data_IF_589671846286
#
_entry.id   IF_589671846286
#
_cell.length_a   1.000
_cell.length_b   1.000
_cell.length_c   1.000
_cell.angle_alpha   90.00
_cell.angle_beta   90.00
_cell.angle_gamma   90.00
#
_symmetry.space_group_name_H-M   'P 1'
#
loop_
_entity.id
_entity.type
_entity.pdbx_description
1 polymer ?
#
# COMPACT_ATOMS: atom_id res chain seq x y z
N UNK A 1 20.39 -28.45 -6.14
CA UNK A 1 19.86 -27.82 -5.02
C UNK A 1 19.55 -26.36 -5.16
N UNK A 2 18.06 -26.19 -5.38
CA UNK A 2 17.31 -25.41 -5.62
C UNK A 2 16.71 -24.58 -4.69
N UNK A 3 16.95 -23.03 -4.57
CA UNK A 3 16.33 -21.78 -3.38
C UNK A 3 15.32 -21.82 -2.71
N UNK A 4 15.17 -21.45 -1.28
CA UNK A 4 13.88 -21.28 -0.89
C UNK A 4 13.29 -20.03 -1.28
N UNK A 5 12.21 -20.11 -1.12
CA UNK A 5 11.01 -19.62 -1.97
C UNK A 5 10.27 -19.17 -0.41
N UNK A 6 10.34 -17.97 -0.69
CA UNK A 6 9.79 -16.95 0.91
C UNK A 6 9.94 -15.40 0.26
N UNK A 7 9.11 -14.30 0.28
CA UNK A 7 7.99 -14.37 0.48
C UNK A 7 6.96 -14.48 -1.12
N UNK A 8 5.79 -14.83 -1.02
CA UNK A 8 4.94 -14.77 -2.11
C UNK A 8 5.13 -13.81 -3.35
N UNK A 9 6.37 -13.37 -3.89
CA UNK A 9 6.37 -12.49 -5.36
C UNK A 9 5.81 -13.26 -6.52
N UNK A 10 4.47 -13.83 -7.29
CA UNK A 10 4.22 -14.09 -7.98
C UNK A 10 5.25 -13.21 -8.88
N UNK A 11 5.44 -13.43 -10.63
CA UNK A 11 5.95 -12.39 -11.75
C UNK A 11 5.55 -11.03 -11.24
N UNK A 12 5.50 -10.27 -11.21
CA UNK A 12 5.36 -8.94 -11.40
C UNK A 12 4.02 -8.55 -12.63
N UNK A 13 2.76 -8.28 -11.88
CA UNK A 13 1.79 -8.11 -12.51
C UNK A 13 0.61 -9.20 -12.40
N UNK A 14 1.01 -10.35 -11.91
CA UNK A 14 0.22 -11.58 -11.87
C UNK A 14 -0.82 -11.45 -11.03
N UNK A 15 -1.21 -10.55 -9.86
CA UNK A 15 -2.28 -10.64 -9.39
C UNK A 15 -3.31 -9.31 -10.04
N UNK A 16 -2.71 -8.49 -10.70
CA UNK A 16 -3.29 -8.04 -11.64
C UNK A 16 -4.02 -7.84 -12.65
N UNK A 17 -3.53 -8.67 -13.21
CA UNK A 17 -4.16 -9.66 -14.57
C UNK A 17 -5.50 -10.56 -14.18
N UNK A 18 -5.26 -11.35 -13.03
CA UNK A 18 -6.67 -11.77 -12.17
C UNK A 18 -7.19 -10.89 -12.10
N UNK A 19 -7.27 -10.10 -11.15
CA UNK A 19 -8.19 -9.01 -10.70
C UNK A 19 -9.16 -8.93 -11.76
N UNK A 20 -7.80 -7.52 -12.62
CA UNK A 20 -8.82 -7.24 -14.03
C UNK A 20 -10.11 -8.42 -14.84
N UNK A 21 -9.18 -9.53 -14.79
CA UNK A 21 -10.27 -10.69 -15.27
C UNK A 21 -11.73 -10.83 -14.11
N UNK A 22 -11.43 -10.96 -13.49
CA UNK A 22 -12.35 -11.40 -12.48
C UNK A 22 -13.30 -10.39 -11.73
N UNK A 23 -12.48 -8.89 -11.93
CA UNK A 23 -14.10 -7.77 -12.12
C UNK A 23 -14.66 -6.93 -12.74
N UNK A 24 -14.17 -8.14 -13.82
CA UNK A 24 -14.99 -8.05 -15.21
C UNK A 24 -16.85 -8.80 -14.96
N UNK A 25 -17.19 -8.77 -14.69
CA UNK A 25 -18.63 -9.45 -14.52
C UNK A 25 -18.96 -10.57 -15.56
N UNK A 26 -18.38 -10.22 -16.62
CA UNK A 26 -18.96 -10.89 -18.07
C UNK A 26 -17.01 -11.34 -18.63
N UNK A 27 -16.21 -11.14 -17.82
CA UNK A 27 -14.89 -12.05 -18.23
C UNK A 27 -14.52 -13.53 -18.07
N UNK A 28 -13.85 -13.64 -19.35
CA UNK A 28 -13.95 -15.44 -19.04
C UNK A 28 -12.14 -15.34 -18.31
N UNK A 29 -12.04 -16.01 -17.15
CA UNK A 29 -11.37 -16.65 -16.63
C UNK A 29 -10.19 -16.97 -17.70
N UNK A 30 -8.96 -16.48 -17.86
CA UNK A 30 -7.36 -17.05 -19.12
C UNK A 30 -7.95 -18.94 -18.41
N UNK A 31 -8.02 -19.56 -18.90
CA UNK A 31 -8.17 -21.19 -18.95
C UNK A 31 -6.51 -21.22 -18.65
N UNK A 32 -6.76 -22.11 -17.29
CA UNK A 32 -5.61 -22.93 -16.81
C UNK A 32 -4.90 -21.78 -15.55
N UNK A 33 -4.97 -20.86 -15.61
CA UNK A 33 -4.39 -19.97 -14.46
C UNK A 33 -5.16 -20.27 -13.04
N UNK A 34 -6.31 -19.78 -12.60
CA UNK A 34 -6.62 -20.62 -11.27
C UNK A 34 -8.16 -21.39 -11.50
N UNK A 35 -8.06 -22.14 -11.78
CA UNK A 35 -9.29 -22.93 -11.46
C UNK A 35 -9.77 -23.76 -10.10
N UNK A 36 -10.81 -24.59 -9.59
CA UNK A 36 -11.03 -25.09 -8.48
C UNK A 36 -9.70 -25.70 -7.69
N UNK A 37 -8.91 -26.37 -8.17
CA UNK A 37 -7.98 -27.45 -7.83
C UNK A 37 -6.70 -25.87 -7.35
N UNK A 38 -6.47 -24.80 -8.21
CA UNK A 38 -5.33 -23.92 -7.75
C UNK A 38 -5.81 -23.50 -6.49
N UNK A 39 -7.41 -22.70 -6.52
CA UNK A 39 -7.82 -22.28 -5.50
C UNK A 39 -8.15 -22.99 -4.40
N UNK A 40 -8.63 -24.21 -4.02
CA UNK A 40 -7.93 -25.00 -2.93
C UNK A 40 -6.72 -25.22 -2.86
N UNK A 41 -5.63 -25.13 -3.63
CA UNK A 41 -4.19 -24.76 -2.89
C UNK A 41 -4.03 -23.40 -2.50
N UNK A 42 -4.23 -22.64 -3.02
CA UNK A 42 -4.09 -21.47 -2.04
C UNK A 42 -4.97 -20.99 -0.92
N UNK A 43 -6.48 -21.50 -0.66
CA UNK A 43 -6.88 -21.84 0.55
C UNK A 43 -6.32 -22.51 1.44
N UNK A 44 -5.18 -23.39 1.24
CA UNK A 44 -4.70 -24.44 1.75
C UNK A 44 -3.30 -23.79 2.74
N UNK A 45 -2.75 -22.91 1.82
CA UNK A 45 -1.87 -21.70 2.41
C UNK A 45 -1.58 -21.33 3.73
N UNK A 46 -3.03 -20.84 4.14
CA UNK A 46 -3.56 -20.16 5.52
C UNK A 46 -3.29 -21.92 7.10
N UNK A 47 -2.56 -22.91 6.65
CA UNK A 47 -2.61 -23.79 7.69
C UNK A 47 -0.98 -24.06 7.70
N UNK A 48 -0.31 -23.95 6.68
CA UNK A 48 0.80 -24.18 6.37
C UNK A 48 2.44 -23.21 6.80
N UNK A 49 1.90 -22.10 7.12
CA UNK A 49 2.31 -21.16 7.46
C UNK A 49 2.86 -21.22 9.20
N UNK A 50 4.18 -21.06 9.46
CA UNK A 50 4.67 -20.76 10.85
C UNK A 50 3.65 -19.45 11.06
N UNK A 51 3.21 -18.66 12.24
CA UNK A 51 2.85 -17.61 13.06
C UNK A 51 4.72 -16.85 13.23
N UNK A 52 5.42 -15.85 12.37
CA UNK A 52 6.47 -15.76 13.32
C UNK A 52 6.42 -15.26 14.92
N UNK A 53 7.01 -16.25 15.52
CA UNK A 53 7.38 -15.75 16.80
C UNK A 53 7.66 -14.32 17.16
N UNK A 54 6.76 -13.70 17.78
CA UNK A 54 6.94 -12.31 18.41
C UNK A 54 8.10 -12.43 19.72
N UNK A 55 9.11 -11.85 19.29
CA UNK A 55 10.08 -11.48 20.20
C UNK A 55 9.52 -11.79 21.86
N UNK A 56 9.49 -12.78 22.40
CA UNK A 56 9.02 -12.85 23.78
C UNK A 56 10.37 -12.56 24.46
N UNK A 57 9.64 -11.24 25.71
CA UNK A 57 10.97 -10.84 26.39
C UNK A 57 11.43 -12.58 27.72
N UNK A 58 12.64 -12.13 27.79
CA UNK A 58 13.78 -13.26 28.55
C UNK A 58 12.95 -14.21 29.91
N UNK A 59 14.27 -15.01 30.07
CA UNK A 59 13.50 -16.58 30.32
C UNK A 59 13.42 -16.02 32.26
N UNK A 60 12.41 -16.61 32.79
CA UNK A 60 11.98 -17.01 33.97
C UNK A 60 11.06 -18.46 34.23
N UNK A 61 11.68 -19.05 34.18
CA UNK A 61 11.05 -20.44 35.37
C UNK A 61 10.07 -21.21 35.01
N UNK A 62 10.51 -22.63 34.75
CA UNK A 62 9.90 -23.43 34.01
C UNK A 62 8.11 -23.93 35.03
N UNK A 63 6.96 -24.68 34.00
CA UNK A 63 6.34 -25.91 34.68
C UNK A 63 6.05 -26.14 33.13
N UNK A 64 6.14 -27.46 33.19
CA UNK A 64 4.59 -28.51 32.18
C UNK A 64 3.51 -28.17 31.80
N UNK A 65 2.96 -27.93 30.56
CA UNK A 65 2.05 -28.63 30.25
C UNK A 65 1.99 -28.77 28.76
N UNK A 66 1.41 -28.70 28.64
CA UNK A 66 0.82 -29.31 27.09
C UNK A 66 0.96 -28.56 26.11
N UNK A 67 1.64 -28.12 24.79
CA UNK A 67 1.42 -27.11 23.65
C UNK A 67 0.19 -27.89 22.73
N UNK A 68 -1.00 -28.22 23.33
CA UNK A 68 -2.00 -28.20 22.06
C UNK A 68 -3.03 -26.96 22.43
N UNK A 69 -3.40 -26.15 21.51
CA UNK A 69 -4.65 -24.99 21.29
C UNK A 69 -3.43 -23.85 20.72
N UNK A 70 -3.03 -23.06 19.91
CA UNK A 70 -3.19 -21.88 19.63
C UNK A 70 -5.22 -21.57 19.72
N UNK A 71 -5.73 -20.46 20.27
CA UNK A 71 -6.87 -20.21 20.02
C UNK A 71 -6.54 -19.60 18.58
N UNK A 72 -7.83 -19.78 18.03
CA UNK A 72 -8.44 -19.02 17.11
C UNK A 72 -7.76 -17.20 16.81
N UNK A 73 -6.68 -16.93 16.54
CA UNK A 73 -6.83 -15.22 16.73
C UNK A 73 -7.71 -14.49 16.25
N UNK A 74 -8.70 -13.93 17.24
CA UNK A 74 -9.56 -12.59 17.01
C UNK A 74 -9.63 -12.05 15.91
N UNK A 75 -9.91 -11.78 14.60
CA UNK A 75 -9.86 -10.80 13.83
C UNK A 75 -10.28 -8.99 13.91
N UNK A 76 -11.08 -9.05 15.09
CA UNK A 76 -11.16 -7.47 15.53
C UNK A 76 -9.93 -7.07 16.09
N UNK A 77 -9.45 -8.02 17.14
CA UNK A 77 -8.69 -7.82 18.47
C UNK A 77 -7.30 -7.25 17.14
N UNK A 78 -7.09 -8.37 16.14
CA UNK A 78 -6.22 -7.93 15.39
C UNK A 78 -6.10 -6.97 14.70
N UNK A 79 -7.49 -6.94 14.10
CA UNK A 79 -7.30 -5.61 13.30
C UNK A 79 -6.89 -3.78 14.09
N UNK A 80 -7.19 -4.06 15.26
CA UNK A 80 -7.09 -3.08 16.55
C UNK A 80 -6.06 -2.59 16.41
N UNK A 81 -5.03 -4.08 16.98
CA UNK A 81 -3.74 -3.64 16.93
C UNK A 81 -3.08 -3.35 15.69
N UNK A 82 -3.31 -3.98 14.23
CA UNK A 82 -2.96 -3.29 12.84
C UNK A 82 -3.50 -2.28 12.98
N UNK A 83 -4.64 -1.42 13.11
CA UNK A 83 -4.79 -0.11 12.92
C UNK A 83 -3.94 1.00 14.07
N UNK A 84 -3.39 0.56 15.49
CA UNK A 84 -2.36 1.45 16.23
C UNK A 84 -1.06 1.28 15.64
N UNK A 85 -1.00 0.05 14.65
CA UNK A 85 0.62 0.18 14.31
C UNK A 85 0.89 0.75 13.57
N UNK A 86 -0.37 1.09 12.36
CA UNK A 86 -0.51 2.27 11.43
C UNK A 86 -0.28 3.28 11.54
N UNK A 87 -1.00 4.18 12.47
CA UNK A 87 -1.46 4.76 13.57
C UNK A 87 0.36 5.71 13.96
N UNK A 88 1.07 4.57 14.80
CA UNK A 88 2.36 4.77 15.17
C UNK A 88 3.26 4.95 14.27
N UNK A 89 3.10 4.35 13.11
CA UNK A 89 3.82 4.90 11.64
C UNK A 89 3.23 5.65 11.00
N UNK A 90 2.26 6.66 10.83
CA UNK A 90 1.41 8.00 10.45
C UNK A 90 2.02 9.08 11.70
N UNK A 91 2.23 8.80 12.68
CA UNK A 91 2.46 10.39 13.79
C UNK A 91 4.14 10.32 13.70
N UNK A 92 4.81 9.14 12.71
CA UNK A 92 6.39 9.70 12.73
C UNK A 92 6.99 10.53 11.54
N UNK A 93 5.45 10.68 10.78
CA UNK A 93 5.62 11.58 9.35
C UNK A 93 5.48 12.74 9.72
N UNK A 94 6.22 13.84 8.75
CA UNK A 94 6.43 14.78 8.55
C UNK A 94 4.71 15.32 7.85
N UNK A 95 4.58 17.21 7.68
CA UNK A 95 3.70 16.90 7.12
C UNK A 95 3.37 16.71 5.17
N UNK A 96 4.24 16.81 4.79
CA UNK A 96 4.75 16.11 3.36
C UNK A 96 4.33 14.52 3.36
N UNK A 97 5.56 13.87 4.33
CA UNK A 97 5.04 12.60 4.04
C UNK A 97 3.45 12.10 4.20
N UNK A 98 3.00 12.51 5.53
CA UNK A 98 1.71 12.52 6.02
C UNK A 98 0.50 12.54 4.95
N UNK A 99 0.62 13.54 3.63
CA UNK A 99 -0.12 13.08 2.61
C UNK A 99 -0.06 12.19 1.77
N UNK A 100 1.34 12.06 1.09
CA UNK A 100 1.92 11.03 0.75
C UNK A 100 1.42 9.29 1.25
N UNK A 101 1.41 9.62 2.29
CA UNK A 101 1.32 8.41 3.45
C UNK A 101 -0.36 7.77 3.18
N UNK A 102 -1.31 8.86 3.27
CA UNK A 102 -2.54 9.01 3.02
C UNK A 102 -3.33 8.33 1.61
N UNK A 103 -2.34 9.17 0.76
CA UNK A 103 -3.10 8.62 -0.62
C UNK A 103 -2.19 7.07 -0.84
N UNK A 104 -1.03 6.72 -0.59
CA UNK A 104 -0.68 4.87 -0.84
C UNK A 104 -1.85 4.26 0.19
N UNK A 105 -1.96 4.61 1.73
CA UNK A 105 -3.00 3.90 2.49
C UNK A 105 -4.42 3.61 1.65
N UNK A 106 -4.97 4.69 0.89
CA UNK A 106 -6.24 4.57 0.48
C UNK A 106 -5.93 3.77 -0.91
N UNK A 107 -4.99 4.41 -1.81
CA UNK A 107 -4.79 3.36 -2.86
C UNK A 107 -4.95 1.05 -2.92
N UNK A 108 -4.06 1.18 -2.31
CA UNK A 108 -3.34 0.05 -1.05
C UNK A 108 -4.81 -0.58 -0.81
N UNK A 109 -6.37 0.20 -0.56
CA UNK A 109 -6.89 -0.15 -0.03
C UNK A 109 -8.19 -0.67 -1.09
N UNK A 110 -7.68 0.38 -2.52
CA UNK A 110 -8.88 0.67 -3.04
C UNK A 110 -9.03 -0.35 -4.14
N UNK A 111 -8.35 -1.79 -4.38
CA UNK A 111 -8.55 -2.79 -5.12
C UNK A 111 -9.84 -3.50 -4.29
N UNK A 112 -10.27 -3.37 -2.88
CA UNK A 112 -11.16 -4.60 -1.76
C UNK A 112 -11.92 -3.75 -1.95
N UNK A 113 -12.01 -2.50 -1.64
CA UNK A 113 -12.64 -1.37 -0.54
C UNK A 113 -13.93 -0.91 -2.14
N UNK A 114 -13.44 -1.06 -3.41
CA UNK A 114 -14.47 -0.65 -4.22
C UNK A 114 -15.38 -1.92 -4.43
N UNK A 115 -14.99 -2.93 -4.75
CA UNK A 115 -15.30 -3.90 -4.99
C UNK A 115 -16.20 -5.12 -3.54
N UNK A 116 -16.48 -3.82 -2.46
CA UNK A 116 -17.05 -4.94 -0.94
C UNK A 116 -18.82 -5.24 -0.87
N UNK A 117 -18.58 -6.80 -1.26
CA UNK A 117 -19.98 -7.31 -0.84
C UNK A 117 -19.90 -8.07 -1.88
N UNK A 118 -18.88 -7.78 -3.73
CA UNK A 118 -19.07 -8.31 -4.47
C UNK A 118 -18.97 -10.18 -4.93
N UNK A 119 -18.11 -9.93 -4.10
CA UNK A 119 -17.86 -11.86 -3.66
C UNK A 119 -19.30 -12.23 -3.27
N UNK A 120 -20.38 -12.11 -2.91
CA UNK A 120 -21.55 -12.47 -2.60
C UNK A 120 -22.34 -12.83 -3.84
N UNK A 121 -22.27 -12.14 -4.70
CA UNK A 121 -23.41 -12.13 -6.22
C UNK A 121 -23.71 -13.15 -7.06
N UNK A 122 -23.05 -14.30 -6.47
CA UNK A 122 -23.15 -15.24 -7.10
C UNK A 122 -23.69 -17.02 -5.92
N UNK A 123 -23.82 -16.51 -4.94
CA UNK A 123 -24.40 -16.89 -3.56
C UNK A 123 -26.22 -17.44 -3.48
N UNK A 124 -27.10 -16.68 -4.05
CA UNK A 124 -28.42 -17.09 -4.22
C UNK A 124 -28.62 -17.45 -5.93
N UNK A 125 -29.51 -19.12 -6.10
CA UNK A 125 -29.72 -19.48 -6.64
C UNK A 125 -31.05 -20.01 -7.13
N UNK A 126 -31.81 -20.30 -7.90
CA UNK A 126 -32.94 -21.17 -7.42
C UNK A 126 -33.59 -22.17 -7.00
N UNK A 127 -32.07 -23.17 -6.55
CA UNK A 127 -32.17 -24.08 -5.73
C UNK A 127 -32.27 -24.16 -4.51
N UNK A 128 -31.81 -22.91 -3.88
CA UNK A 128 -31.64 -22.09 -2.53
C UNK A 128 -32.16 -20.69 -2.23
N UNK A 129 -32.97 -20.16 -3.46
CA UNK A 129 -33.71 -19.01 -3.06
C UNK A 129 -34.72 -19.20 -1.51
N UNK A 130 -35.35 -19.92 -1.13
CA UNK A 130 -35.92 -20.11 0.17
C UNK A 130 -35.25 -20.80 1.18
N UNK A 131 -33.86 -20.57 1.36
CA UNK A 131 -32.84 -21.35 2.20
C UNK A 131 -32.52 -20.21 3.37
N UNK A 132 -32.84 -20.13 4.52
CA UNK A 132 -32.84 -18.60 5.47
C UNK A 132 -31.58 -18.33 5.30
N UNK A 133 -30.51 -19.31 5.27
CA UNK A 133 -29.09 -18.80 5.05
C UNK A 133 -28.78 -18.10 3.49
N UNK A 134 -29.07 -18.32 3.01
CA UNK A 134 -29.32 -17.58 1.56
C UNK A 134 -30.10 -16.58 1.81
N UNK A 135 -31.06 -16.38 2.43
CA UNK A 135 -31.87 -14.76 2.01
C UNK A 135 -30.96 -13.82 3.23
N UNK A 136 -30.41 -14.32 4.36
CA UNK A 136 -29.43 -13.67 4.84
C UNK A 136 -28.60 -13.37 4.17
N UNK A 137 -27.90 -13.95 3.45
CA UNK A 137 -26.43 -13.46 2.78
C UNK A 137 -27.25 -12.66 1.53
N UNK A 138 -28.10 -12.49 1.14
CA UNK A 138 -29.15 -11.96 -0.06
C UNK A 138 -29.50 -10.38 0.16
N UNK A 139 -29.71 -10.27 1.37
CA UNK A 139 -29.78 -9.20 2.39
C UNK A 139 -28.80 -8.59 2.96
N UNK A 140 -27.71 -8.93 2.80
CA UNK A 140 -26.14 -8.38 3.31
C UNK A 140 -25.76 -8.05 2.01
N UNK A 141 -25.65 -8.87 0.87
CA UNK A 141 -25.30 -8.20 -0.56
C UNK A 141 -25.84 -7.29 -1.30
N UNK A 142 -27.26 -7.44 -0.86
CA UNK A 142 -28.17 -6.01 -1.09
C UNK A 142 -27.79 -4.67 -0.34
N UNK A 143 -27.52 -5.01 0.93
CA UNK A 143 -26.53 -3.59 1.53
C UNK A 143 -25.51 -3.34 1.23
N UNK A 144 -24.58 -3.78 0.74
CA UNK A 144 -23.59 -3.98 0.38
C UNK A 144 -23.21 -3.07 -1.00
N UNK A 145 -24.09 -3.17 -2.12
CA UNK A 145 -24.23 -2.88 -3.62
C UNK A 145 -25.34 -1.94 -3.11
N UNK A 146 -26.14 -1.31 -2.30
CA UNK A 146 -26.67 -0.39 -1.79
C UNK A 146 -28.67 -0.11 -2.69
N UNK A 147 -29.04 -1.52 -2.28
CA UNK A 147 -30.46 -2.13 -2.34
C UNK A 147 -30.70 -1.27 -3.27
N UNK A 148 -30.13 -1.61 -5.02
CA UNK A 148 -30.64 -1.28 -5.76
C UNK A 148 -30.84 0.80 -5.94
N UNK A 149 -30.66 1.48 -5.00
CA UNK A 149 -30.11 2.80 -5.39
C UNK A 149 -28.71 3.41 -5.84
N UNK A 150 -29.18 3.85 -6.53
CA UNK A 150 -27.62 4.15 -7.35
C UNK A 150 -26.68 5.29 -6.88
N UNK A 151 -24.98 5.05 -6.35
CA UNK A 151 -24.49 5.38 -5.70
C UNK A 151 -24.63 4.93 -4.13
N UNK A 152 -25.23 4.31 -3.74
CA UNK A 152 -25.79 4.05 -2.55
C UNK A 152 -24.21 2.29 -2.11
N UNK A 153 -23.89 2.18 -2.85
CA UNK A 153 -22.99 0.94 -2.66
C UNK A 153 -21.60 1.34 -1.91
N UNK A 154 -21.13 0.54 -1.12
CA UNK A 154 -20.02 0.62 -0.49
C UNK A 154 -18.90 1.32 -1.13
N UNK A 155 -18.33 0.40 -2.55
CA UNK A 155 -17.58 1.07 -3.35
C UNK A 155 -18.06 2.37 -4.11
N UNK A 156 -19.19 2.60 -4.09
CA UNK A 156 -19.90 4.06 -4.24
C UNK A 156 -18.97 5.25 -3.14
N UNK A 157 -19.02 5.10 -2.11
CA UNK A 157 -18.37 5.55 -0.74
C UNK A 157 -17.31 5.81 -1.09
N UNK A 158 -16.31 4.44 -1.24
CA UNK A 158 -15.31 4.86 -1.70
C UNK A 158 -14.64 5.76 -2.79
N UNK A 159 -15.06 5.37 -3.62
CA UNK A 159 -15.19 6.46 -5.01
C UNK A 159 -15.48 8.00 -4.93
N UNK A 160 -15.93 8.13 -3.75
CA UNK A 160 -16.48 9.42 -3.51
C UNK A 160 -14.97 10.04 -2.35
N UNK A 161 -14.64 8.98 -1.77
CA UNK A 161 -13.31 9.50 -1.14
C UNK A 161 -12.25 9.26 -2.02
N UNK A 162 -11.84 8.93 -3.38
CA UNK A 162 -10.85 8.36 -4.16
C UNK A 162 -11.31 9.69 -5.06
N UNK A 163 -12.30 10.08 -5.22
CA UNK A 163 -12.75 11.67 -6.00
C UNK A 163 -12.38 12.89 -5.40
N UNK A 164 -12.46 12.97 -4.03
CA UNK A 164 -12.17 13.92 -2.87
C UNK A 164 -10.58 14.22 -2.90
N UNK A 165 -9.93 12.66 -2.97
CA UNK A 165 -8.26 13.10 -2.53
C UNK A 165 -7.43 13.19 -4.18
N UNK A 166 -8.59 13.06 -5.12
CA UNK A 166 -8.27 13.02 -6.35
C UNK A 166 -7.45 11.96 -7.06
N UNK A 167 -7.51 10.84 -6.47
CA UNK A 167 -6.64 9.28 -6.81
C UNK A 167 -7.76 8.67 -7.84
N UNK A 168 -9.21 9.57 -8.36
CA UNK A 168 -10.22 8.36 -9.04
C UNK A 168 -9.46 8.18 -10.43
N UNK A 169 -8.15 8.23 -11.23
CA UNK A 169 -8.03 8.41 -12.51
C UNK A 169 -8.41 7.00 -12.84
N UNK A 170 -8.57 6.05 -12.68
CA UNK A 170 -8.24 4.22 -13.37
C UNK A 170 -8.87 3.86 -12.10
N UNK A 171 -10.03 4.53 -11.27
CA UNK A 171 -10.99 4.11 -10.08
C UNK A 171 -12.41 2.85 -10.94
N UNK A 172 -12.55 3.76 -12.08
CA UNK A 172 -13.74 3.56 -12.97
C UNK A 172 -13.71 2.87 -14.56
N UNK A 173 -13.87 1.83 -14.70
CA UNK A 173 -14.76 1.02 -13.92
C UNK A 173 -13.67 0.01 -12.60
N UNK A 174 -14.14 -0.36 -11.88
CA UNK A 174 -13.13 -1.36 -10.67
C UNK A 174 -11.72 -2.01 -11.41
N UNK A 175 -11.91 -2.48 -12.54
CA UNK A 175 -10.78 -3.58 -13.27
C UNK A 175 -10.24 -2.59 -13.79
N UNK A 176 -10.16 -1.07 -14.09
CA UNK A 176 -9.22 -0.69 -14.30
C UNK A 176 -8.09 -0.02 -13.38
N UNK A 177 -8.30 -0.02 -12.06
CA UNK A 177 -7.08 0.18 -10.88
C UNK A 177 -6.15 -1.24 -11.13
N UNK A 178 -6.46 -1.87 -12.22
CA UNK A 178 -5.04 -3.00 -12.33
C UNK A 178 -4.00 -1.93 -13.84
N UNK A 179 -4.49 -0.75 -13.90
CA UNK A 179 -3.59 -0.22 -14.93
C UNK A 179 -2.84 0.96 -13.56
N UNK A 180 -3.00 1.01 -12.58
CA UNK A 180 -2.31 2.20 -11.85
C UNK A 180 -1.22 1.80 -11.01
N UNK A 181 -0.39 2.20 -11.54
CA UNK A 181 1.28 1.60 -10.74
C UNK A 181 1.46 1.87 -9.63
N UNK A 182 0.78 2.93 -8.89
CA UNK A 182 0.81 3.92 -7.53
C UNK A 182 0.21 2.29 -6.64
N UNK A 183 -0.53 1.70 -6.66
CA UNK A 183 -0.42 0.31 -6.27
C UNK A 183 -0.01 -0.78 -6.17
N UNK A 184 0.36 -1.45 -5.44
CA UNK A 184 1.13 -2.51 -5.27
C UNK A 184 0.30 -3.84 -5.96
N UNK A 185 1.46 -4.57 -6.38
CA UNK A 185 0.45 -6.16 -7.16
C UNK A 185 -0.25 -6.90 -5.96
N UNK A 186 0.10 -6.94 -4.83
CA UNK A 186 -0.54 -7.71 -3.87
C UNK A 186 -1.23 -7.17 -3.29
N UNK A 187 -1.71 -6.04 -3.49
CA UNK A 187 -3.04 -5.75 -3.23
C UNK A 187 -4.07 -5.99 -4.04
N UNK A 188 -4.04 -6.79 -5.07
CA UNK A 188 -4.75 -6.82 -5.98
C UNK A 188 -5.22 -8.88 -5.79
N UNK A 189 -4.29 -8.97 -5.19
CA UNK A 189 -4.75 -10.76 -4.61
C UNK A 189 -5.86 -10.89 -4.19
N UNK A 190 -6.16 -10.82 -2.75
CA UNK A 190 -7.20 -10.92 -1.77
C UNK A 190 -8.32 -10.70 -3.04
N UNK A 191 -8.82 -9.47 -3.23
CA UNK A 191 -10.10 -9.30 -3.89
C UNK A 191 -10.35 -10.73 -5.48
N UNK A 192 -8.92 -10.65 -5.94
CA UNK A 192 -8.98 -11.20 -7.14
C UNK A 192 -9.29 -12.71 -6.59
N UNK A 193 -8.68 -13.41 -5.92
CA UNK A 193 -9.41 -14.47 -5.03
C UNK A 193 -10.15 -14.47 -4.68
N UNK A 194 -11.16 -13.70 -4.22
CA UNK A 194 -12.82 -13.73 -3.49
C UNK A 194 -13.23 -13.66 -4.51
N UNK A 195 -13.10 -12.66 -5.85
CA UNK A 195 -14.06 -12.69 -6.87
C UNK A 195 -13.99 -13.99 -7.92
N UNK A 196 -12.93 -14.74 -8.08
CA UNK A 196 -12.38 -15.74 -8.88
C UNK A 196 -13.46 -16.92 -7.78
N UNK A 197 -13.23 -17.18 -6.73
CA UNK A 197 -14.23 -18.06 -5.85
C UNK A 197 -15.56 -17.68 -6.00
N UNK A 198 -15.90 -16.65 -6.32
CA UNK A 198 -17.27 -16.54 -6.46
C UNK A 198 -18.00 -16.88 -7.33
N UNK A 199 -17.00 -17.15 -8.69
CA UNK A 199 -17.34 -17.86 -10.05
C UNK A 199 -17.81 -19.50 -9.53
N UNK A 200 -17.29 -20.05 -8.72
CA UNK A 200 -17.14 -21.35 -8.55
C UNK A 200 -18.48 -21.17 -6.90
N UNK A 201 -19.81 -20.98 -7.08
CA UNK A 201 -20.25 -20.90 -5.69
C UNK A 201 -20.81 -22.14 -5.06
N UNK A 202 -20.92 -23.47 -6.29
CA UNK A 202 -20.74 -24.66 -5.58
C UNK A 202 -19.98 -25.36 -4.99
N UNK A 203 -18.67 -25.02 -5.04
CA UNK A 203 -17.40 -25.29 -4.80
C UNK A 203 -16.72 -24.65 -3.57
N UNK A 204 -16.97 -23.40 -3.65
CA UNK A 204 -16.48 -22.65 -1.92
C UNK A 204 -17.69 -21.37 -1.95
N UNK A 205 -18.27 -22.36 -1.82
CA UNK A 205 -20.11 -21.14 -1.06
C UNK A 205 -19.49 -20.87 0.50
N UNK A 206 -19.12 -21.82 1.21
CA UNK A 206 -18.87 -21.86 2.35
C UNK A 206 -17.56 -21.33 2.82
N UNK A 207 -16.55 -21.09 1.99
CA UNK A 207 -15.01 -20.57 2.09
C UNK A 207 -15.51 -19.02 1.66
N UNK A 208 -16.31 -18.55 1.03
CA UNK A 208 -16.91 -17.53 0.53
C UNK A 208 -17.64 -16.67 1.74
N UNK A 209 -18.64 -17.51 2.66
CA UNK A 209 -19.16 -16.76 3.80
C UNK A 209 -18.07 -16.61 4.78
N UNK A 210 -17.28 -17.85 4.86
CA UNK A 210 -16.14 -17.97 6.35
C UNK A 210 -14.93 -16.66 5.73
N UNK A 211 -14.59 -16.06 4.68
CA UNK A 211 -13.82 -15.18 4.10
C UNK A 211 -14.58 -14.00 4.28
N UNK A 212 -16.15 -13.27 4.04
CA UNK A 212 -16.70 -12.61 4.21
C UNK A 212 -17.19 -12.47 5.97
N UNK A 213 -17.25 -13.48 6.43
CA UNK A 213 -17.47 -13.05 7.81
C UNK A 213 -16.47 -12.40 8.55
N UNK A 214 -15.02 -13.05 8.29
CA UNK A 214 -13.80 -12.57 8.62
C UNK A 214 -13.46 -10.95 8.36
N UNK A 215 -13.71 -10.31 6.67
CA UNK A 215 -13.58 -9.50 6.84
C UNK A 215 -14.71 -8.10 7.33
N UNK A 216 -15.68 -8.65 7.66
CA UNK A 216 -16.48 -8.10 8.30
C UNK A 216 -16.38 -8.02 9.76
N UNK A 217 -15.83 -9.01 10.63
CA UNK A 217 -15.12 -9.57 12.27
C UNK A 217 -14.12 -7.76 11.75
N UNK A 218 -13.19 -7.91 10.83
CA UNK A 218 -12.08 -7.18 10.58
C UNK A 218 -12.76 -5.62 10.55
N UNK A 219 -14.13 -5.27 9.75
CA UNK A 219 -14.39 -4.03 9.95
C UNK A 219 -14.10 -2.84 8.66
N UNK A 220 -13.73 -1.94 9.24
CA UNK A 220 -12.80 -0.75 8.55
C UNK A 220 -11.41 -1.79 8.49
N UNK A 221 -10.70 -1.42 7.54
CA UNK A 221 -9.29 -1.83 6.79
C UNK A 221 -8.04 -0.85 7.60
N UNK A 222 -7.49 -1.92 8.34
CA UNK A 222 -6.55 -1.42 9.90
C UNK A 222 -5.92 0.10 9.17
N UNK A 223 -5.04 0.23 8.17
CA UNK A 223 -4.54 1.34 6.71
C UNK A 223 -5.68 2.26 6.97
N UNK A 224 -7.22 2.11 7.36
CA UNK A 224 -7.87 3.38 7.11
C UNK A 224 -7.82 4.09 8.64
N UNK A 225 -7.09 3.39 9.55
CA UNK A 225 -7.85 3.56 11.04
C UNK A 225 -7.52 5.23 11.39
N UNK A 226 -6.07 5.71 10.50
CA UNK A 226 -5.03 6.50 10.83
C UNK A 226 -5.44 7.83 9.11
N UNK A 227 -6.10 7.21 8.69
CA UNK A 227 -6.84 8.06 7.91
C UNK A 227 -7.80 8.87 7.74
N UNK A 228 -9.25 8.19 8.39
CA UNK A 228 -10.39 8.10 9.09
C UNK A 228 -9.66 9.45 10.32
N UNK A 229 -8.66 9.75 11.13
CA UNK A 229 -8.41 10.26 12.44
C UNK A 229 -7.66 11.49 11.91
N UNK A 230 -7.46 11.22 10.24
CA UNK A 230 -6.70 12.89 9.79
C UNK A 230 -7.32 13.18 9.30
N UNK A 231 -8.47 12.62 8.45
CA UNK A 231 -9.41 12.97 7.26
C UNK A 231 -11.12 13.04 7.76
N UNK A 232 -11.78 13.15 9.28
CA UNK A 232 -12.90 12.76 9.96
C UNK A 232 -14.08 13.10 8.92
N UNK A 233 -14.01 14.11 8.18
CA UNK A 233 -15.00 14.27 7.24
C UNK A 233 -14.85 13.78 5.86
N UNK A 234 -14.14 13.49 5.36
CA UNK A 234 -13.76 13.12 3.92
C UNK A 234 -14.41 11.82 3.24
N UNK A 235 -14.96 11.15 4.12
CA UNK A 235 -16.08 10.14 4.34
C UNK A 235 -16.74 9.93 4.78
N UNK A 236 -18.46 9.03 4.71
CA UNK A 236 -19.11 8.44 5.52
C UNK A 236 -17.95 6.71 5.72
N UNK A 237 -17.83 7.39 6.76
CA UNK A 237 -16.63 5.81 7.31
C UNK A 237 -17.45 4.64 7.93
N UNK A 238 -18.73 4.64 8.27
CA UNK A 238 -19.67 3.84 8.62
C UNK A 238 -19.81 3.29 7.26
N UNK A 239 -19.65 3.69 5.93
CA UNK A 239 -20.70 3.19 4.57
C UNK A 239 -18.82 2.13 4.00
N UNK A 240 -18.10 2.89 4.57
CA UNK A 240 -16.88 2.41 4.49
C UNK A 240 -16.27 1.37 5.22
N UNK A 241 -16.59 1.19 6.93
CA UNK A 241 -16.76 -0.07 7.39
C UNK A 241 -17.29 -1.45 6.82
N UNK A 242 -16.91 -2.26 6.86
CA UNK A 242 -17.39 -3.63 6.20
C UNK A 242 -18.63 -4.35 7.07
N UNK A 243 -17.53 -4.15 8.52
CA UNK A 243 -18.79 -4.32 9.80
C UNK A 243 -19.85 -3.75 10.10
N UNK A 244 -19.80 -2.49 9.78
CA UNK A 244 -20.90 -2.06 10.10
C UNK A 244 -22.04 -2.12 9.48
N UNK A 245 -23.45 -3.00 10.36
CA UNK A 245 -24.23 -3.09 9.70
C UNK A 245 -25.17 -1.71 8.90
N UNK A 246 -25.93 -1.55 7.89
CA UNK A 246 -26.20 -0.61 7.11
C UNK A 246 -27.63 -0.90 7.38
N UNK A 247 -28.38 -0.12 7.98
CA UNK A 247 -29.97 0.28 7.83
C UNK A 247 -30.38 0.53 6.53
N UNK A 248 -30.92 -0.87 6.55
CA UNK A 248 -31.81 -0.55 5.18
C UNK A 248 -33.19 0.24 5.70
N UNK A 249 -33.08 0.89 6.02
CA UNK A 249 -34.32 1.94 6.33
C UNK A 249 -34.45 3.61 5.37
N UNK A 250 -34.73 2.57 3.99
CA UNK A 250 -36.24 3.38 2.99
C UNK A 250 -36.91 1.75 3.16
N UNK A 251 -37.63 1.47 4.00
CA UNK A 251 -38.51 0.50 4.14
C UNK A 251 -38.77 0.28 5.85
N UNK A 252 -39.32 0.71 6.66
CA UNK A 252 -39.21 0.22 7.77
C UNK A 252 -39.22 -1.26 8.12
N UNK A 253 -38.27 -2.14 8.83
CA UNK A 253 -38.28 -2.67 10.06
C UNK A 253 -37.10 -2.38 10.60
N UNK A 254 -36.92 -2.40 12.24
CA UNK A 254 -35.86 -2.76 13.03
C UNK A 254 -35.98 -4.08 13.22
N UNK A 255 -34.79 -5.04 13.07
CA UNK A 255 -34.41 -6.58 13.28
C UNK A 255 -33.10 -6.57 13.93
N UNK A 256 -33.04 -6.41 15.29
CA UNK A 256 -32.00 -7.04 16.39
C UNK A 256 -30.28 -7.25 15.75
N UNK A 257 -29.59 -6.04 16.39
CA UNK A 257 -27.90 -6.51 16.43
C UNK A 257 -27.74 -7.68 17.00
N UNK A 258 -27.71 -8.83 16.93
CA UNK A 258 -27.72 -10.21 17.23
C UNK A 258 -26.60 -10.56 16.41
N UNK A 259 -25.39 -11.29 17.14
CA UNK A 259 -24.26 -11.71 16.76
C UNK A 259 -24.65 -12.94 15.23
N UNK A 260 -24.50 -12.19 14.32
CA UNK A 260 -25.00 -12.60 12.83
C UNK A 260 -24.19 -13.65 12.36
N UNK A 261 -24.72 -15.00 12.79
CA UNK A 261 -24.28 -16.54 12.19
C UNK A 261 -25.79 -17.56 12.24
N UNK A 262 -25.80 -17.55 10.78
CA UNK A 262 -27.32 -18.61 10.34
C UNK A 262 -26.42 -19.45 11.01
N UNK A 263 -27.55 -21.02 11.46
CA UNK A 263 -26.14 -22.17 11.55
C UNK A 263 -26.53 -22.73 10.57
N UNK A 264 -25.08 -22.87 10.49
CA UNK A 264 -23.72 -23.71 9.42
C UNK A 264 -23.87 -25.07 9.87
N UNK A 265 -24.32 -26.00 9.11
CA UNK A 265 -23.69 -27.39 9.35
C UNK A 265 -22.62 -27.97 9.89
N UNK A 266 -22.73 -28.77 10.37
CA UNK A 266 -21.13 -29.07 10.98
C UNK A 266 -20.02 -29.34 9.99
N UNK A 267 -20.37 -30.30 9.07
CA UNK A 267 -19.67 -30.18 7.64
C UNK A 267 -19.33 -29.32 6.99
N UNK A 268 -20.21 -28.32 6.76
CA UNK A 268 -20.31 -26.97 6.08
C UNK A 268 -19.28 -26.07 6.86
N UNK A 269 -19.04 -26.17 8.42
CA UNK A 269 -18.07 -25.47 9.20
C UNK A 269 -16.85 -25.22 9.01
N UNK A 270 -16.42 -26.92 8.67
CA UNK A 270 -14.62 -26.98 7.87
C UNK A 270 -14.72 -25.97 6.96
N UNK A 271 -15.39 -25.62 5.88
CA UNK A 271 -15.48 -25.09 4.88
C UNK A 271 -15.37 -23.51 5.64
N UNK A 272 -16.37 -22.96 6.35
CA UNK A 272 -16.34 -21.55 6.87
C UNK A 272 -14.79 -21.08 7.68
N UNK A 273 -14.82 -22.51 8.24
CA UNK A 273 -13.41 -21.96 9.21
C UNK A 273 -11.96 -22.00 7.89
N UNK A 274 -11.70 -22.99 7.27
CA UNK A 274 -11.45 -22.71 5.78
C UNK A 274 -10.94 -20.83 4.97
N UNK A 275 -12.07 -20.67 5.00
CA UNK A 275 -12.14 -19.69 4.31
C UNK A 275 -12.01 -18.20 4.63
N UNK A 276 -12.20 -18.35 6.66
CA UNK A 276 -12.34 -17.27 7.22
C UNK A 276 -10.63 -17.28 7.82
N UNK A 277 -10.25 -18.26 8.18
CA UNK A 277 -8.63 -18.44 8.31
C UNK A 277 -7.24 -18.12 6.97
N UNK A 278 -8.11 -18.16 5.85
CA UNK A 278 -7.40 -17.83 4.41
C UNK A 278 -7.64 -16.46 4.50
N UNK A 279 -8.60 -15.74 4.90
CA UNK A 279 -8.85 -14.40 4.72
C UNK A 279 -8.13 -13.23 5.27
N UNK A 280 -8.17 -13.84 7.01
CA UNK A 280 -7.40 -13.26 7.87
C UNK A 280 -5.73 -13.45 7.70
N UNK A 281 -5.26 -14.61 7.28
CA UNK A 281 -3.88 -14.53 6.45
C UNK A 281 -3.75 -13.68 5.62
N UNK A 282 -4.46 -13.70 4.76
CA UNK A 282 -4.63 -13.16 3.25
C UNK A 282 -4.30 -11.78 3.53
N UNK A 283 -5.58 -10.75 4.60
CA UNK A 283 -5.14 -9.22 4.72
C UNK A 283 -3.40 -9.07 5.94
N UNK A 284 -3.28 -10.28 6.84
CA UNK A 284 -2.11 -10.37 7.35
C UNK A 284 -0.96 -9.79 6.56
N UNK A 285 -0.64 -10.91 5.50
CA UNK A 285 0.35 -10.70 4.39
C UNK A 285 0.07 -9.03 3.47
N UNK A 286 -1.18 -8.98 3.08
CA UNK A 286 -1.72 -7.43 2.70
C UNK A 286 -1.46 -6.25 3.92
N UNK A 287 -1.46 -6.29 5.08
CA UNK A 287 -1.30 -5.64 6.14
C UNK A 287 0.13 -5.31 6.16
N UNK A 288 1.13 -6.11 5.90
CA UNK A 288 2.45 -6.21 6.24
C UNK A 288 3.00 -5.81 4.94
N UNK A 289 3.00 -6.10 3.85
CA UNK A 289 3.17 -5.54 2.53
C UNK A 289 3.30 -3.86 2.51
N UNK A 290 2.03 -3.58 3.19
CA UNK A 290 1.30 -2.24 3.05
C UNK A 290 1.89 -1.17 3.61
N UNK A 291 2.03 -1.48 4.88
CA UNK A 291 3.12 -1.44 6.28
C UNK A 291 4.84 -1.00 6.05
N UNK A 292 5.03 -2.06 5.51
CA UNK A 292 6.43 -2.42 4.99
C UNK A 292 6.65 -0.85 3.78
N UNK A 293 5.40 -0.87 2.31
CA UNK A 293 5.62 0.09 1.22
C UNK A 293 5.15 1.92 2.17
N UNK A 294 4.84 2.08 3.07
CA UNK A 294 4.40 3.34 3.91
C UNK A 294 5.61 3.53 4.98
N UNK A 295 6.29 2.34 5.28
CA UNK A 295 7.57 2.78 5.91
C UNK A 295 8.58 3.51 5.05
N UNK A 296 8.77 2.49 4.51
CA UNK A 296 9.78 3.34 3.10
C UNK A 296 9.49 4.67 2.27
N UNK A 297 8.52 4.73 2.03
CA UNK A 297 7.41 6.01 1.76
C UNK A 297 8.00 7.13 2.81
N UNK A 298 8.31 7.26 3.92
CA UNK A 298 8.92 8.01 5.04
C UNK A 298 10.60 9.06 4.39
N UNK A 299 10.94 7.55 3.51
CA UNK A 299 12.26 7.96 3.13
C UNK A 299 12.08 8.83 1.39
N UNK A 300 11.71 10.22 1.49
CA UNK A 300 12.20 11.03 0.22
C UNK A 300 12.44 10.53 -0.90
N UNK A 301 13.72 9.89 -1.14
CA UNK A 301 14.62 9.37 -2.41
C UNK A 301 14.10 7.92 -2.00
N UNK A 302 13.42 7.03 -1.18
CA UNK A 302 12.71 6.07 -1.93
C UNK A 302 11.33 6.32 -2.95
N UNK A 303 10.55 6.97 -2.69
CA UNK A 303 9.38 7.33 -3.51
C UNK A 303 10.22 8.16 -4.71
N UNK A 304 11.46 8.74 -5.18
CA UNK A 304 12.03 9.42 -6.17
C UNK A 304 12.47 8.28 -7.14
N UNK A 305 13.05 7.70 -6.15
CA UNK A 305 13.70 5.97 -6.87
C UNK A 305 12.27 4.84 -7.47
N UNK A 306 11.51 4.50 -6.68
CA UNK A 306 10.37 4.17 -7.50
C UNK A 306 9.85 5.04 -8.75
N UNK A 307 9.34 6.37 -8.71
CA UNK A 307 8.99 7.48 -9.48
C UNK A 307 9.96 7.03 -11.12
N UNK A 308 11.71 7.24 -10.44
CA UNK A 308 12.67 7.00 -11.67
C UNK A 308 12.27 5.81 -12.54
N UNK A 309 12.13 4.67 -12.05
CA UNK A 309 11.53 3.47 -12.03
C UNK A 309 10.81 3.25 -13.55
N UNK A 310 9.41 3.74 -12.65
CA UNK A 310 8.09 3.93 -13.30
C UNK A 310 8.09 4.23 -14.80
N UNK A 311 9.08 5.45 -14.89
CA UNK A 311 9.02 6.49 -16.16
C UNK A 311 10.29 5.95 -16.63
N UNK A 312 11.03 5.26 -16.19
CA UNK A 312 12.53 4.93 -16.47
C UNK A 312 12.45 4.38 -18.36
N UNK A 313 11.59 3.28 -18.61
CA UNK A 313 11.05 2.55 -19.78
C UNK A 313 10.96 3.44 -20.45
N UNK A 314 9.61 4.65 -20.61
CA UNK A 314 9.02 6.08 -21.49
C UNK A 314 10.35 6.40 -22.18
N UNK A 315 11.00 7.00 -20.67
CA UNK A 315 11.73 8.43 -20.85
C UNK A 315 12.82 8.17 -21.45
N UNK A 316 13.33 6.59 -21.74
CA UNK A 316 14.89 6.05 -22.04
C UNK A 316 14.71 6.12 -23.86
N UNK A 317 13.52 6.18 -24.21
CA UNK A 317 13.14 6.20 -25.87
C UNK A 317 13.67 7.64 -26.47
N UNK A 318 13.33 8.89 -25.54
CA UNK A 318 13.34 10.45 -25.44
C UNK A 318 14.48 10.97 -25.44
N UNK A 319 15.08 10.26 -24.26
CA UNK A 319 16.19 11.15 -24.17
C UNK A 319 17.79 10.61 -24.10
N UNK A 320 17.81 10.95 -25.73
CA UNK A 320 19.37 10.58 -26.31
C UNK A 320 20.18 11.46 -26.53
N UNK A 321 19.58 12.74 -26.29
CA UNK A 321 20.24 13.84 -26.72
C UNK A 321 20.76 15.01 -25.68
N UNK A 322 20.33 14.23 -24.49
CA UNK A 322 20.48 15.01 -22.97
C UNK A 322 21.54 14.65 -21.77
N UNK A 323 22.98 15.11 -22.00
CA UNK A 323 23.94 14.57 -21.60
C UNK A 323 23.69 14.83 -20.06
N UNK A 324 24.32 13.94 -18.85
CA UNK A 324 23.94 13.68 -17.61
C UNK A 324 25.34 13.17 -17.15
N UNK A 325 26.31 14.21 -16.75
CA UNK A 325 27.52 13.33 -16.56
C UNK A 325 28.25 12.87 -17.46
N UNK A 326 28.29 13.42 -18.42
CA UNK A 326 29.06 12.65 -19.81
C UNK A 326 28.46 11.52 -20.51
N UNK A 327 27.26 11.03 -19.88
CA UNK A 327 26.30 10.47 -20.63
C UNK A 327 25.19 10.78 -20.87
N UNK A 328 24.66 9.71 -22.17
CA UNK A 328 22.98 10.34 -22.29
C UNK A 328 22.13 9.81 -21.13
N UNK A 329 20.86 10.61 -20.83
CA UNK A 329 20.24 10.39 -20.00
C UNK A 329 19.32 9.03 -20.51
N UNK A 330 18.84 9.17 -21.56
CA UNK A 330 18.99 7.41 -22.35
C UNK A 330 19.18 6.00 -21.04
N UNK A 331 20.45 6.12 -21.35
CA UNK A 331 21.81 5.21 -20.81
C UNK A 331 21.17 5.02 -19.46
N UNK A 332 21.18 6.74 -18.78
CA UNK A 332 20.45 6.55 -17.48
C UNK A 332 19.57 5.22 -16.97
N UNK A 333 18.29 6.04 -17.71
CA UNK A 333 17.13 5.62 -17.87
C UNK A 333 16.98 4.20 -17.63
N UNK A 334 17.57 3.08 -19.22
CA UNK A 334 17.83 2.35 -19.36
C UNK A 334 17.97 1.11 -17.79
N UNK A 335 19.42 1.61 -17.26
CA UNK A 335 19.23 0.89 -16.51
C UNK A 335 18.79 1.58 -14.97
N UNK A 336 18.08 2.31 -14.62
CA UNK A 336 17.33 2.33 -13.76
C UNK A 336 16.31 1.77 -13.42
N UNK A 337 15.57 1.16 -14.58
CA UNK A 337 14.43 0.09 -14.74
C UNK A 337 14.96 -0.87 -13.62
N UNK A 338 16.27 -1.31 -13.53
CA UNK A 338 16.79 -2.45 -12.20
C UNK A 338 17.29 -1.54 -11.27
N UNK A 339 18.27 -0.52 -11.50
CA UNK A 339 19.07 0.48 -10.11
C UNK A 339 18.76 1.49 -10.08
N UNK A 340 17.82 2.08 -9.76
CA UNK A 340 17.59 3.82 -9.95
C UNK A 340 18.34 4.64 -8.96
N UNK A 341 19.54 4.25 -8.41
CA UNK A 341 20.35 5.22 -7.09
C UNK A 341 21.00 5.68 -7.76
N UNK A 342 22.10 5.00 -9.15
CA UNK A 342 22.64 5.80 -9.35
C UNK A 342 22.19 7.19 -10.60
N UNK A 343 21.28 6.88 -11.07
CA UNK A 343 20.16 7.92 -11.45
C UNK A 343 20.11 8.89 -10.71
N UNK A 344 19.61 8.93 -9.58
CA UNK A 344 18.96 9.59 -8.48
C UNK A 344 20.29 10.55 -8.06
N UNK A 345 21.34 9.54 -7.88
CA UNK A 345 22.55 10.53 -7.23
C UNK A 345 23.12 11.33 -8.52
N UNK A 346 23.35 11.01 -9.65
CA UNK A 346 23.86 11.45 -10.59
C UNK A 346 22.69 13.11 -10.63
N UNK A 347 21.34 12.84 -10.77
CA UNK A 347 20.51 14.02 -10.30
C UNK A 347 20.51 14.97 -9.20
N UNK A 348 20.46 14.37 -8.14
CA UNK A 348 21.07 15.56 -7.04
C UNK A 348 22.12 16.61 -6.88
N UNK A 349 23.36 16.14 -7.91
CA UNK A 349 24.48 16.65 -7.75
C UNK A 349 24.60 17.51 -9.20
N UNK A 350 23.23 17.24 -10.08
CA UNK A 350 22.66 18.07 -11.68
C UNK A 350 22.70 19.36 -11.41
N UNK A 351 22.97 20.04 -12.47
CA UNK A 351 21.74 21.74 -12.54
C UNK A 351 20.84 21.73 -12.12
N UNK A 352 20.08 20.83 -12.67
CA UNK A 352 18.24 20.47 -12.57
C UNK A 352 18.31 20.82 -11.19
N UNK A 353 18.90 20.20 -10.48
CA UNK A 353 18.24 20.61 -9.15
C UNK A 353 19.00 21.66 -8.46
N UNK A 354 17.95 22.31 -7.60
CA UNK A 354 18.45 23.15 -6.26
C UNK A 354 17.99 22.96 -5.40
N UNK A 355 19.16 21.96 -4.18
CA UNK A 355 19.29 21.34 -3.10
C UNK A 355 18.47 22.04 -2.27
N UNK A 356 17.10 21.55 -1.94
CA UNK A 356 16.26 22.64 -0.49
C UNK A 356 14.97 23.01 -1.46
N UNK A 357 15.42 23.59 -2.11
CA UNK A 357 14.71 24.42 -3.34
C UNK A 357 13.94 24.34 -4.31
N UNK A 358 12.82 23.07 -4.15
CA UNK A 358 11.98 22.82 -5.79
C UNK A 358 11.57 23.65 -6.27
N UNK A 359 10.95 24.99 -6.06
CA UNK A 359 10.79 25.95 -6.87
C UNK A 359 11.68 26.97 -7.79
N UNK A 360 12.91 26.69 -7.40
CA UNK A 360 14.40 27.02 -8.14
C UNK A 360 14.88 26.28 -8.82
N UNK A 361 14.29 24.88 -8.63
CA UNK A 361 15.05 24.18 -9.63
C UNK A 361 14.84 23.45 -11.11
N UNK A 362 15.65 24.12 -12.17
CA UNK A 362 15.13 23.63 -13.31
C UNK A 362 14.45 23.15 -14.22
N UNK A 363 14.28 21.47 -13.10
CA UNK A 363 13.64 20.76 -13.51
C UNK A 363 12.30 20.41 -13.08
N UNK A 364 11.61 21.42 -12.01
CA UNK A 364 10.44 21.64 -11.43
C UNK A 364 9.75 23.12 -11.99
N UNK A 365 10.52 23.93 -12.35
CA UNK A 365 10.60 25.00 -12.65
C UNK A 365 9.72 25.26 -13.95
N UNK A 366 11.25 25.11 -15.18
CA UNK A 366 11.07 24.51 -16.55
C UNK A 366 11.00 23.83 -17.15
N UNK A 367 11.41 22.50 -16.86
CA UNK A 367 11.29 21.59 -17.48
C UNK A 367 9.93 20.87 -17.83
N UNK A 368 9.32 20.32 -16.08
CA UNK A 368 7.91 19.84 -16.38
C UNK A 368 7.01 20.81 -15.45
N UNK A 369 7.31 22.15 -15.49
CA UNK A 369 6.14 23.03 -15.26
C UNK A 369 5.11 23.41 -16.43
N UNK A 370 4.26 24.44 -16.54
CA UNK A 370 3.16 24.60 -17.41
C UNK A 370 3.57 24.99 -18.50
N UNK A 371 4.87 25.27 -18.81
CA UNK A 371 5.50 26.25 -20.33
C UNK A 371 6.18 25.00 -20.67
N UNK A 372 6.55 24.13 -19.86
CA UNK A 372 8.01 23.31 -20.23
C UNK A 372 7.81 22.01 -21.35
N UNK A 373 8.86 21.81 -21.77
CA UNK A 373 8.99 20.69 -22.83
C UNK A 373 8.12 19.30 -22.26
N UNK A 374 7.98 19.12 -21.13
CA UNK A 374 7.99 18.11 -20.33
C UNK A 374 6.02 18.25 -19.52
N UNK A 375 5.78 19.27 -20.04
CA UNK A 375 4.50 19.79 -19.18
C UNK A 375 3.47 17.93 -19.45
N UNK A 376 2.91 18.04 -18.36
CA UNK A 376 1.76 16.77 -18.23
C UNK A 376 2.67 15.24 -18.73
N UNK A 377 3.58 15.29 -18.30
CA UNK A 377 4.59 13.81 -18.87
C UNK A 377 3.80 13.31 -16.80
N UNK A 378 4.23 14.18 -16.27
CA UNK A 378 4.25 13.61 -14.97
C UNK A 378 3.35 14.17 -13.70
N UNK A 379 2.33 13.14 -13.67
CA UNK A 379 1.15 13.64 -12.49
C UNK A 379 0.77 14.59 -11.84
N UNK A 380 0.17 15.25 -11.09
CA UNK A 380 0.80 16.09 -9.85
C UNK A 380 0.82 15.34 -8.80
N UNK A 381 0.81 14.20 -8.87
CA UNK A 381 1.39 13.51 -7.51
C UNK A 381 2.87 13.10 -7.52
N UNK A 382 3.25 12.74 -8.76
CA UNK A 382 4.58 12.65 -9.39
C UNK A 382 5.56 13.90 -9.41
N UNK A 383 4.81 14.79 -9.33
CA UNK A 383 5.75 16.62 -9.32
C UNK A 383 5.89 16.91 -7.57
N UNK A 384 4.49 16.13 -6.84
CA UNK A 384 4.73 16.53 -5.51
C UNK A 384 5.78 15.64 -4.68
N UNK A 385 5.99 14.07 -5.57
CA UNK A 385 7.11 13.27 -5.14
C UNK A 385 8.57 14.30 -5.46
N UNK A 386 8.92 14.23 -6.52
CA UNK A 386 10.38 15.21 -7.18
C UNK A 386 10.37 16.40 -6.44
N UNK A 387 9.41 17.58 -5.63
CA UNK A 387 8.86 18.41 -5.18
C UNK A 387 9.57 18.39 -3.66
N UNK A 388 8.91 17.24 -2.99
CA UNK A 388 9.55 16.41 -1.76
C UNK A 388 10.99 16.04 -1.35
N UNK A 389 11.32 14.99 -2.26
CA UNK A 389 13.00 14.81 -2.76
C UNK A 389 13.75 15.75 -2.83
N UNK A 390 13.15 17.07 -3.66
CA UNK A 390 14.52 18.08 -3.76
C UNK A 390 14.83 18.67 -2.42
N UNK A 391 13.42 19.20 -1.82
CA UNK A 391 13.04 19.98 -0.48
C UNK A 391 13.73 19.11 0.08
N UNK A 392 14.24 17.64 0.63
CA UNK A 392 14.55 17.13 1.46
C UNK A 392 16.75 17.25 1.43
N UNK A 393 16.88 17.28 0.38
CA UNK A 393 18.22 17.82 -0.15
C UNK A 393 18.70 18.79 0.44
N UNK A 394 18.33 19.57 1.34
CA UNK A 394 18.34 20.83 2.04
C UNK A 394 18.85 20.25 3.57
N UNK A 395 17.68 19.55 3.67
CA UNK A 395 17.85 19.49 5.12
C UNK A 395 19.10 18.34 5.59
N UNK A 396 19.82 17.68 4.82
CA UNK A 396 20.69 16.90 4.73
C UNK A 396 22.10 17.48 4.60
N UNK A 397 22.06 18.51 4.02
CA UNK A 397 23.29 19.65 4.00
C UNK A 397 23.77 20.65 5.37
N UNK A 398 22.13 20.73 5.68
CA UNK A 398 21.85 21.64 6.74
C UNK A 398 22.83 20.39 7.84
N UNK A 399 22.59 19.11 7.92
CA UNK A 399 22.73 18.68 8.77
C UNK A 399 24.43 18.55 8.77
N UNK A 400 24.85 17.57 7.91
CA UNK A 400 26.40 17.63 7.58
C UNK A 400 27.23 19.00 7.63
N UNK A 401 26.76 20.14 7.75
CA UNK A 401 27.13 21.43 8.08
C UNK A 401 27.50 21.95 9.73
N UNK A 402 26.39 21.22 10.08
CA UNK A 402 26.13 21.41 12.02
C UNK A 402 27.22 19.88 12.46
N UNK A 403 27.67 19.10 11.69
CA UNK A 403 28.77 18.37 12.52
C UNK A 403 29.90 18.70 11.71
N UNK A 404 30.54 19.95 11.53
CA UNK A 404 31.78 20.64 10.93
C UNK A 404 31.90 21.12 11.84
N UNK A 405 31.78 20.95 13.62
CA UNK A 405 32.41 21.64 14.45
C UNK A 405 34.00 22.04 13.95
N UNK A 406 34.66 22.27 13.38
CA UNK A 406 36.25 22.66 13.96
C UNK A 406 36.85 23.20 14.83
N UNK A 407 37.83 22.96 15.63
CA UNK A 407 38.56 23.18 17.26
C UNK A 407 39.42 24.29 16.60
N UNK A 408 38.27 25.32 17.69
CA UNK A 408 38.84 26.63 17.76
C UNK A 408 40.32 26.94 17.61
N UNK A 409 41.12 27.85 16.90
CA UNK A 409 41.78 28.34 16.68
C UNK A 409 42.45 29.66 17.30
N UNK A 410 42.68 29.48 18.88
CA UNK A 410 42.80 30.61 20.00
C UNK A 410 43.17 31.58 19.43
N UNK A 411 43.35 32.37 19.71
CA UNK A 411 44.37 33.67 19.38
C UNK A 411 45.79 34.07 19.94
N UNK A 412 46.65 33.74 20.02
CA UNK A 412 47.97 34.64 20.29
C UNK A 412 48.35 35.92 20.24
N UNK A 413 48.34 36.72 21.38
CA UNK A 413 48.16 38.24 21.28
C UNK A 413 49.62 38.63 20.60
N UNK A 414 49.66 39.62 19.86
CA UNK A 414 50.72 40.17 19.02
C UNK A 414 51.54 40.95 20.86
N UNK A 415 52.52 40.77 20.47
CA UNK A 415 53.80 41.64 21.42
C UNK A 415 55.02 42.26 20.46
N UNK A 416 55.00 43.45 20.49
CA UNK A 416 55.75 44.02 19.37
C UNK A 416 57.27 43.83 20.07
N UNK A 417 58.49 43.64 19.31
CA UNK A 417 59.45 44.44 19.34
C UNK A 417 60.15 44.45 17.99
N UNK A 418 60.69 45.43 17.55
CA UNK A 418 61.53 46.56 16.49
C UNK A 418 62.57 45.84 15.99
N UNK A 419 62.82 45.32 14.55
CA UNK A 419 64.04 45.39 13.84
C UNK A 419 65.42 45.94 14.30
N UNK A 420 66.27 45.79 14.29
CA UNK A 420 67.46 46.18 13.30
C UNK A 420 68.58 45.66 12.07
N UNK A 421 68.16 46.27 11.12
CA UNK A 421 68.97 46.34 10.19
C UNK A 421 70.26 45.01 9.96
N UNK A 422 70.97 44.49 8.45
CA UNK A 422 71.79 43.75 8.28
C UNK A 422 72.95 44.51 8.45
N UNK A 423 73.92 43.43 8.68
CA UNK A 423 75.28 43.40 8.20
C UNK A 423 76.24 42.75 8.64
N UNK A 424 77.00 41.89 7.81
CA UNK A 424 78.41 40.84 8.69
C UNK A 424 78.35 38.99 8.40
N UNK A 425 79.02 38.94 7.23
CA UNK A 425 79.82 37.84 6.80
C UNK A 425 80.41 37.18 8.08
N UNK A 426 80.59 36.09 8.21
CA UNK A 426 81.84 34.72 7.97
C UNK A 426 81.86 33.51 7.89
N UNK A 427 82.18 33.04 7.32
CA UNK A 427 82.84 31.66 7.39
C UNK A 427 82.55 30.11 8.18
N UNK A 428 82.50 29.26 7.88
CA UNK A 428 83.24 28.03 8.79
C UNK A 428 82.01 27.61 9.29
N UNK A 429 81.79 26.12 8.90
CA UNK A 429 82.68 24.69 8.69
C UNK A 429 82.11 23.89 7.84
#
# INVERSE_FOLDING_TARGET
MRSRLGPYEGPEGTNRLLYMSAADPEGLFPYGRLGPAQLRAELAHARTEPVPEQAAPGPAGGSSGDPAGTEPDDPAAWAAREAARFRALYARADGAAREVLVHKAVLGCAPLALLSGAWLQWLSDPGNADDPETLHLLTRYAQDVGVGHPRASRGSAWLELLRKLHLSEQAVPASRLSFDRRIADGCFRLPAVLLTMSRFPETFRYEIIGADRCLRAVGLLPALGFVRDALPDAADWDALDLGTTRDATVAGRPEDGGADGAPVRAADGAAVGRGHAWALWALRQWSDALHDALCASLDPAHDMRELLRQRAREGAVYHHDFPLQGRPLAQWLAECVTDPGPLLAALSTSRLIRPGAPDRSPLVNALIGERGPMFRVFSPDDVAVIRRWIASLGASRDADSSDAGSPDPSPVPYLLYTSPSPRDAHESR
#
